data_IF_233516241285
#
_entry.id   IF_233516241285
#
_cell.length_a   1.000
_cell.length_b   1.000
_cell.length_c   1.000
_cell.angle_alpha   90.00
_cell.angle_beta   90.00
_cell.angle_gamma   90.00
#
_symmetry.space_group_name_H-M   'P 1'
#
loop_
_entity.id
_entity.type
_entity.pdbx_description
1 polymer ?
#
# COMPACT_ATOMS: atom_id res chain seq x y z
N UNK A 1 17.65 44.41 -31.38
CA UNK A 1 17.95 42.61 -30.94
C UNK A 1 18.32 42.83 -29.48
N UNK A 2 18.91 43.17 -28.67
CA UNK A 2 19.44 42.84 -27.61
C UNK A 2 18.25 42.33 -26.39
N UNK A 3 16.75 43.03 -26.69
CA UNK A 3 15.46 42.97 -26.08
C UNK A 3 15.03 41.42 -26.52
N UNK A 4 14.95 41.06 -27.73
CA UNK A 4 14.28 39.92 -27.72
C UNK A 4 15.22 38.84 -27.53
N UNK A 5 16.44 38.93 -27.75
CA UNK A 5 17.19 37.57 -26.94
C UNK A 5 16.92 37.43 -25.58
N UNK A 6 17.12 38.56 -24.84
CA UNK A 6 16.84 38.24 -23.31
C UNK A 6 15.34 37.75 -22.90
N UNK A 7 14.32 38.02 -23.90
CA UNK A 7 12.97 37.55 -23.55
C UNK A 7 12.89 36.00 -23.52
N UNK A 8 13.61 35.32 -24.50
CA UNK A 8 14.06 34.40 -25.03
C UNK A 8 14.86 33.19 -24.08
N UNK A 9 15.57 34.14 -23.04
CA UNK A 9 16.24 33.48 -22.03
C UNK A 9 15.55 33.70 -20.73
N UNK A 10 14.25 34.52 -20.44
CA UNK A 10 13.68 34.54 -19.53
C UNK A 10 12.84 33.65 -19.51
N UNK A 11 12.36 33.45 -20.74
CA UNK A 11 10.99 32.24 -20.78
C UNK A 11 11.55 30.86 -20.74
N UNK A 12 13.10 30.86 -20.84
CA UNK A 12 14.00 29.45 -21.10
C UNK A 12 14.25 29.33 -19.61
N UNK A 13 14.27 30.46 -18.38
CA UNK A 13 14.71 30.21 -17.41
C UNK A 13 13.46 29.84 -16.22
N UNK A 14 12.17 30.31 -16.97
CA UNK A 14 10.81 30.28 -15.97
C UNK A 14 10.56 29.36 -16.29
N UNK A 15 10.57 28.30 -17.54
CA UNK A 15 10.73 26.67 -17.90
C UNK A 15 11.41 26.03 -17.62
N UNK A 16 12.78 26.36 -16.67
CA UNK A 16 13.59 25.50 -16.22
C UNK A 16 13.54 25.28 -14.79
N UNK A 17 12.75 26.73 -13.87
CA UNK A 17 12.48 26.71 -12.84
C UNK A 17 11.08 26.45 -12.22
N UNK A 18 9.96 26.00 -13.44
CA UNK A 18 8.67 25.43 -13.52
C UNK A 18 8.94 23.59 -13.24
N UNK A 19 9.97 23.48 -13.87
CA UNK A 19 10.40 21.90 -13.55
C UNK A 19 10.46 21.51 -12.37
N UNK A 20 11.08 21.81 -11.58
CA UNK A 20 11.58 22.01 -9.95
C UNK A 20 9.80 22.08 -9.03
N UNK A 21 8.82 22.10 -9.14
CA UNK A 21 7.51 21.43 -8.86
C UNK A 21 7.80 20.20 -8.78
N UNK A 22 8.27 19.33 -7.68
CA UNK A 22 8.27 18.00 -7.41
C UNK A 22 6.56 18.28 -6.46
N UNK A 23 4.94 17.97 -7.53
CA UNK A 23 3.88 17.81 -7.33
C UNK A 23 3.70 16.65 -7.19
N UNK A 24 2.84 16.02 -6.23
CA UNK A 24 2.32 15.06 -6.26
C UNK A 24 2.01 13.31 -6.26
N UNK A 25 3.34 12.56 -5.79
CA UNK A 25 2.85 11.50 -5.55
C UNK A 25 2.59 11.51 -4.79
N UNK A 26 1.51 10.21 -4.76
CA UNK A 26 0.51 9.85 -3.69
C UNK A 26 0.77 9.18 -3.21
N UNK A 27 0.13 8.82 -2.11
CA UNK A 27 0.47 7.51 -0.93
C UNK A 27 0.73 6.57 -2.14
N UNK A 28 1.18 5.29 -1.59
CA UNK A 28 1.26 3.73 -2.53
C UNK A 28 0.11 3.09 -2.91
N UNK A 29 -1.13 4.17 -3.49
CA UNK A 29 -2.47 3.78 -3.70
C UNK A 29 -2.27 2.89 -5.41
N UNK A 30 -0.77 2.64 -5.77
CA UNK A 30 -0.15 2.15 -7.09
C UNK A 30 -0.12 0.98 -6.58
N UNK A 31 -0.59 0.39 -5.50
CA UNK A 31 -0.77 -0.81 -5.09
C UNK A 31 -1.48 -1.71 -4.31
N UNK A 32 -1.86 -3.10 -4.59
CA UNK A 32 -3.23 -3.40 -3.80
C UNK A 32 -2.45 -4.26 -2.49
N UNK A 33 -1.60 -4.69 -2.41
CA UNK A 33 -1.24 -5.79 -1.27
C UNK A 33 -0.11 -5.23 -0.71
N UNK A 34 0.01 -3.82 0.17
CA UNK A 34 0.64 -3.42 0.66
C UNK A 34 1.15 -3.73 2.04
N UNK A 35 0.43 -4.43 3.09
CA UNK A 35 0.23 -5.34 3.96
C UNK A 35 -0.52 -7.00 3.68
N UNK A 36 0.03 -7.93 3.92
CA UNK A 36 -0.26 -8.96 4.60
C UNK A 36 -1.12 -8.94 5.81
N UNK A 37 -2.39 -9.47 5.56
CA UNK A 37 -3.56 -9.45 7.02
C UNK A 37 -3.63 -10.76 8.42
N UNK A 38 -2.99 -10.63 8.83
CA UNK A 38 -3.44 -11.70 10.02
C UNK A 38 -2.06 -12.72 9.81
N UNK A 39 -2.08 -13.22 10.71
CA UNK A 39 -0.53 -14.06 10.99
C UNK A 39 -0.34 -15.19 10.50
N UNK A 40 -1.31 -16.25 9.88
CA UNK A 40 -0.63 -17.47 9.25
C UNK A 40 -0.84 -16.85 7.46
N UNK A 41 -1.68 -16.48 7.30
CA UNK A 41 -2.07 -15.50 5.80
C UNK A 41 -0.29 -14.54 5.62
N UNK A 42 -0.12 -13.55 6.44
CA UNK A 42 1.02 -13.13 5.86
C UNK A 42 2.27 -13.88 6.31
N UNK A 43 2.32 -14.86 6.72
CA UNK A 43 3.49 -16.16 6.82
C UNK A 43 3.49 -16.54 5.70
N UNK A 44 2.47 -16.69 4.81
CA UNK A 44 2.31 -17.29 4.01
C UNK A 44 2.37 -16.66 2.45
N UNK A 45 3.10 -15.34 2.29
CA UNK A 45 2.67 -14.42 1.53
C UNK A 45 1.31 -13.98 0.83
N UNK A 46 0.61 -13.54 1.74
CA UNK A 46 -0.96 -13.35 1.53
C UNK A 46 -1.94 -14.86 1.19
N UNK A 47 -1.62 -16.11 0.49
CA UNK A 47 -2.04 -16.66 -0.27
C UNK A 47 -2.63 -17.44 0.94
N UNK A 48 -4.08 -17.11 1.03
CA UNK A 48 -4.72 -17.72 2.11
C UNK A 48 -6.62 -17.67 1.51
N UNK A 49 -6.96 -17.71 0.24
CA UNK A 49 -8.37 -17.53 -0.24
C UNK A 49 -8.92 -18.96 -0.31
N UNK A 50 -7.80 -20.02 -0.37
CA UNK A 50 -8.62 -22.04 -0.42
C UNK A 50 -8.16 -21.98 1.24
N UNK A 51 -7.42 -21.12 1.75
CA UNK A 51 -7.53 -21.82 3.30
C UNK A 51 -7.91 -20.85 4.13
N UNK A 52 -9.18 -19.91 4.39
CA UNK A 52 -9.61 -19.56 5.19
C UNK A 52 -10.44 -19.49 6.27
N UNK A 53 -9.33 -20.71 7.41
CA UNK A 53 -10.20 -21.69 8.34
C UNK A 53 -10.13 -21.00 9.39
N UNK A 54 -10.33 -19.63 9.73
CA UNK A 54 -9.87 -19.18 10.90
C UNK A 54 -10.55 -17.73 10.79
N UNK A 55 -10.48 -16.87 11.74
CA UNK A 55 -11.12 -15.70 11.85
C UNK A 55 -10.78 -14.50 10.62
N UNK A 56 -9.30 -14.75 9.98
CA UNK A 56 -8.58 -14.35 9.21
C UNK A 56 -9.36 -14.09 7.94
N UNK A 57 -9.65 -15.41 7.65
CA UNK A 57 -11.07 -15.67 6.71
C UNK A 57 -11.86 -14.58 6.24
N UNK A 58 -12.13 -14.06 6.77
CA UNK A 58 -13.19 -12.75 6.91
C UNK A 58 -13.21 -11.42 6.10
N UNK A 59 -11.67 -11.48 5.60
CA UNK A 59 -10.89 -10.45 5.15
C UNK A 59 -10.49 -11.26 3.42
N UNK A 60 -10.17 -12.05 3.60
CA UNK A 60 -9.48 -13.33 2.35
C UNK A 60 -10.66 -13.98 1.45
N UNK A 61 -11.23 -14.86 2.47
CA UNK A 61 -12.55 -15.73 1.62
C UNK A 61 -13.60 -16.12 2.73
N UNK A 62 -14.26 -15.40 3.31
CA UNK A 62 -15.43 -15.60 3.98
C UNK A 62 -15.98 -17.16 3.98
N UNK A 63 -15.98 -17.28 3.02
CA UNK A 63 -16.59 -18.95 2.79
C UNK A 63 -15.80 -19.56 4.04
N UNK A 64 -14.61 -19.73 4.12
CA UNK A 64 -13.26 -20.45 4.71
C UNK A 64 -13.57 -20.48 5.75
N UNK A 65 -14.60 -19.49 6.45
CA UNK A 65 -14.41 -19.83 8.21
C UNK A 65 -16.19 -20.59 8.39
N UNK A 66 -16.09 -21.08 7.60
CA UNK A 66 -17.56 -22.36 7.62
C UNK A 66 -17.14 -23.34 8.63
N UNK A 67 -15.71 -23.42 7.87
CA UNK A 67 -14.59 -24.62 8.33
C UNK A 67 -13.71 -24.63 9.37
N UNK A 68 -13.86 -23.19 10.21
CA UNK A 68 -13.08 -23.15 11.57
C UNK A 68 -13.93 -24.27 12.61
N UNK A 69 -12.62 -24.49 13.20
CA UNK A 69 -12.75 -26.03 13.97
C UNK A 69 -13.55 -25.24 15.51
N UNK A 70 -13.68 -23.93 16.08
CA UNK A 70 -14.52 -24.02 17.21
C UNK A 70 -14.51 -22.40 16.70
N UNK A 71 -14.71 -21.79 17.83
CA UNK A 71 -14.55 -20.22 18.43
C UNK A 71 -13.27 -20.22 18.44
N UNK A 72 -12.59 -18.84 17.88
CA UNK A 72 -11.78 -18.54 17.73
C UNK A 72 -11.43 -17.00 18.13
N UNK A 73 -10.67 -16.55 19.14
CA UNK A 73 -10.29 -15.08 18.40
C UNK A 73 -8.78 -14.75 18.25
N UNK A 74 -8.41 -13.93 17.34
CA UNK A 74 -7.27 -13.70 16.55
C UNK A 74 -7.02 -11.93 16.39
N UNK A 75 -5.54 -12.22 17.61
CA UNK A 75 -5.48 -10.23 17.20
C UNK A 75 -3.71 -10.22 16.53
N UNK A 76 -3.55 -9.94 15.44
CA UNK A 76 -2.12 -10.05 14.98
C UNK A 76 -1.86 -8.48 15.72
N UNK A 77 -1.12 -8.33 16.34
CA UNK A 77 -0.35 -6.97 17.25
C UNK A 77 0.97 -6.99 16.90
N UNK A 78 1.17 -5.96 15.92
CA UNK A 78 2.29 -5.50 16.40
C UNK A 78 3.27 -5.91 14.69
N UNK A 79 2.71 -5.29 13.52
CA UNK A 79 3.67 -4.83 12.63
C UNK A 79 4.65 -3.92 12.86
N UNK A 80 5.60 -4.19 12.93
CA UNK A 80 7.06 -3.33 12.77
C UNK A 80 7.51 -2.47 10.95
N UNK A 81 6.96 -1.92 10.25
CA UNK A 81 7.18 -2.06 9.12
C UNK A 81 7.85 -1.06 8.52
N UNK A 82 9.15 -1.24 7.70
CA UNK A 82 9.91 0.35 7.91
C UNK A 82 10.20 -0.84 6.74
N UNK A 83 10.34 0.91 5.68
CA UNK A 83 10.54 1.01 4.00
C UNK A 83 11.31 1.99 3.62
N UNK A 84 12.21 1.77 2.84
CA UNK A 84 13.32 2.47 2.49
C UNK A 84 12.62 3.02 1.08
N UNK A 85 12.50 3.98 0.17
CA UNK A 85 12.64 4.31 -1.31
C UNK A 85 13.95 5.24 -1.46
N UNK A 86 14.72 4.60 -2.27
CA UNK A 86 15.89 5.64 -3.08
C UNK A 86 15.53 6.05 -4.42
N UNK A 87 15.74 7.53 -4.90
CA UNK A 87 16.02 7.76 -6.34
C UNK A 87 17.20 8.26 -6.34
N UNK A 88 17.47 8.00 -7.43
CA UNK A 88 18.98 7.96 -7.98
C UNK A 88 19.04 9.71 -8.29
N UNK A 89 20.27 10.01 -8.13
CA UNK A 89 20.77 11.28 -9.03
C UNK A 89 19.84 12.20 -9.05
N UNK A 90 18.30 12.54 -8.34
CA UNK A 90 17.69 13.34 -8.30
C UNK A 90 18.14 14.86 -8.43
N UNK A 91 19.08 15.09 -7.60
CA UNK A 91 19.55 16.60 -7.70
C UNK A 91 21.11 16.47 -7.59
N UNK A 92 21.38 17.05 -9.26
CA UNK A 92 22.69 17.07 -9.68
C UNK A 92 23.11 15.34 -9.58
N UNK A 93 24.14 15.22 -9.10
CA UNK A 93 24.56 13.56 -8.49
C UNK A 93 24.18 13.12 -6.85
N UNK A 94 22.57 13.58 -6.28
CA UNK A 94 22.54 13.34 -5.06
C UNK A 94 21.39 12.60 -5.11
N UNK A 95 21.08 10.95 -4.71
CA UNK A 95 19.96 11.05 -4.55
C UNK A 95 18.84 11.70 -3.91
N UNK A 96 17.75 11.11 -3.79
CA UNK A 96 16.16 11.58 -2.99
C UNK A 96 15.98 10.02 -1.78
N UNK A 97 15.79 10.28 -0.51
CA UNK A 97 15.99 9.14 0.57
C UNK A 97 14.53 9.48 0.85
N UNK A 98 13.64 8.44 0.78
CA UNK A 98 12.17 8.62 1.84
C UNK A 98 12.50 7.53 2.84
N UNK A 99 12.34 7.47 4.13
CA UNK A 99 12.23 6.68 5.29
C UNK A 99 10.77 6.00 5.58
N UNK A 100 9.86 5.26 6.04
CA UNK A 100 8.95 5.06 6.98
C UNK A 100 9.26 4.13 7.77
N UNK A 101 8.21 4.12 8.98
CA UNK A 101 8.54 3.61 10.10
C UNK A 101 7.19 3.54 10.50
N UNK A 102 6.44 2.47 10.90
CA UNK A 102 5.30 2.58 11.37
C UNK A 102 5.35 1.11 12.36
N UNK A 103 4.12 1.36 13.69
CA UNK A 103 3.90 0.41 14.14
C UNK A 103 2.14 0.50 14.11
N UNK A 104 1.39 -0.66 13.39
CA UNK A 104 0.08 -0.52 13.59
C UNK A 104 -0.42 -2.30 13.80
N UNK A 105 -1.49 -2.43 14.53
CA UNK A 105 -2.21 -3.95 14.42
C UNK A 105 -2.56 -3.73 13.75
N UNK A 106 -2.26 -5.01 12.60
CA UNK A 106 -3.01 -5.23 11.29
C UNK A 106 -4.07 -5.60 11.00
N UNK A 107 -4.41 -6.84 12.27
CA UNK A 107 -5.97 -7.40 12.39
C UNK A 107 -6.38 -7.57 13.69
N UNK A 108 -7.71 -7.60 13.94
CA UNK A 108 -8.12 -8.18 15.08
C UNK A 108 -9.99 -9.00 14.35
N UNK A 109 -10.12 -10.11 15.43
CA UNK A 109 -11.12 -10.74 14.56
C UNK A 109 -11.45 -11.77 15.65
N UNK A 110 -12.99 -11.71 15.84
CA UNK A 110 -13.49 -12.90 16.72
C UNK A 110 -14.44 -13.55 15.84
N UNK A 111 -14.17 -14.82 15.23
CA UNK A 111 -15.05 -15.93 15.50
C UNK A 111 -15.48 -17.36 15.89
N UNK A 112 -17.22 -16.77 15.50
CA UNK A 112 -18.03 -18.06 16.73
C UNK A 112 -18.75 -18.68 15.47
N UNK A 113 -18.49 -20.02 16.17
CA UNK A 113 -19.06 -21.42 14.79
C UNK A 113 -20.14 -21.62 15.53
N UNK A 114 -21.66 -22.12 14.89
CA UNK A 114 -22.78 -22.80 15.06
C UNK A 114 -22.90 -23.96 13.91
N UNK A 115 -22.40 -24.75 14.62
CA UNK A 115 -22.81 -26.23 13.52
C UNK A 115 -22.54 -25.77 12.39
N UNK A 116 -23.49 -25.97 10.93
CA UNK A 116 -23.14 -25.36 9.69
C UNK A 116 -22.80 -23.64 9.51
N UNK A 117 -23.44 -22.90 10.21
CA UNK A 117 -23.23 -21.52 10.70
C UNK A 117 -21.78 -20.88 11.22
N UNK A 118 -21.36 -19.73 10.36
CA UNK A 118 -19.66 -19.35 11.27
C UNK A 118 -20.17 -17.69 10.94
N UNK A 119 -20.25 -16.77 12.01
CA UNK A 119 -20.24 -15.21 12.03
C UNK A 119 -18.44 -14.94 12.54
N UNK A 120 -18.76 -13.94 12.25
CA UNK A 120 -16.86 -13.53 12.69
C UNK A 120 -17.40 -11.67 12.44
N UNK A 121 -16.85 -10.80 13.17
CA UNK A 121 -16.56 -9.99 13.73
C UNK A 121 -14.87 -9.46 13.07
N UNK A 122 -14.45 -8.47 12.52
CA UNK A 122 -13.09 -8.23 11.85
C UNK A 122 -13.08 -6.64 11.98
N UNK A 123 -12.20 -6.43 12.17
CA UNK A 123 -10.89 -4.99 12.61
C UNK A 123 -10.08 -5.46 11.21
N UNK A 124 -9.37 -4.46 10.57
CA UNK A 124 -8.14 -4.79 9.49
C UNK A 124 -7.82 -4.10 8.91
N UNK A 125 -6.45 -3.79 9.01
CA UNK A 125 -5.86 -2.64 8.50
C UNK A 125 -5.13 -2.91 7.32
N UNK A 126 -5.58 -3.08 6.22
CA UNK A 126 -4.28 -3.38 4.93
C UNK A 126 -3.66 -2.46 4.51
N UNK A 127 -3.74 -1.41 5.09
CA UNK A 127 -2.76 -0.18 4.38
C UNK A 127 -2.69 0.63 5.44
N UNK A 128 -1.35 1.23 5.97
CA UNK A 128 -0.60 1.98 7.03
C UNK A 128 0.67 2.35 6.29
N UNK A 129 0.96 3.75 6.35
CA UNK A 129 2.39 3.96 6.13
C UNK A 129 2.65 5.21 6.95
N UNK A 130 3.52 5.69 7.18
CA UNK A 130 4.39 7.08 7.75
C UNK A 130 5.41 7.57 6.83
N UNK A 131 5.33 8.26 6.13
CA UNK A 131 6.43 8.45 5.29
C UNK A 131 6.76 9.80 6.00
N UNK A 132 8.58 9.80 6.27
CA UNK A 132 9.46 11.12 6.17
C UNK A 132 10.27 11.37 6.07
N UNK A 133 10.58 12.05 4.75
CA UNK A 133 11.77 12.87 4.42
C UNK A 133 12.57 14.22 4.29
N UNK A 134 14.24 14.54 5.12
CA UNK A 134 14.05 15.51 5.60
C UNK A 134 15.80 15.55 4.91
N UNK A 135 15.84 16.25 3.66
CA UNK A 135 16.93 16.36 3.04
C UNK A 135 17.54 17.72 3.26
N UNK A 136 19.17 18.17 3.18
CA UNK A 136 19.45 19.13 2.83
C UNK A 136 20.87 19.09 1.85
N UNK A 137 20.81 19.41 0.90
CA UNK A 137 21.97 19.96 -0.23
C UNK A 137 22.54 21.24 -0.06
N UNK A 138 23.76 21.11 -0.24
CA UNK A 138 24.52 22.68 0.05
C UNK A 138 25.38 22.84 -1.68
N UNK A 139 25.07 23.23 -2.20
CA UNK A 139 25.67 23.94 -3.19
C UNK A 139 25.54 22.93 -4.33
N UNK A 140 23.79 22.15 -4.41
CA UNK A 140 24.02 21.07 -5.42
C UNK A 140 23.52 21.28 -6.96
N UNK A 141 23.68 22.27 -7.38
CA UNK A 141 23.71 22.90 -8.87
C UNK A 141 24.79 24.40 -8.59
N UNK A 142 24.83 24.58 -9.70
CA UNK A 142 25.71 25.83 -10.17
C UNK A 142 25.31 27.08 -9.86
N UNK A 143 24.17 26.89 -9.63
CA UNK A 143 23.08 28.37 -9.95
C UNK A 143 21.94 28.09 -8.16
N UNK A 144 21.93 27.18 -7.54
CA UNK A 144 21.39 26.89 -6.43
C UNK A 144 22.62 26.33 -5.09
N UNK A 145 22.53 27.19 -4.11
CA UNK A 145 23.38 27.47 -2.91
C UNK A 145 22.73 26.49 -2.10
N UNK A 146 21.26 26.75 -1.95
CA UNK A 146 21.13 25.31 -0.72
C UNK A 146 19.66 24.98 -1.26
N UNK A 147 19.57 23.46 -0.98
CA UNK A 147 17.85 23.14 -1.46
C UNK A 147 18.11 22.50 -0.11
N UNK A 148 16.37 22.56 0.73
CA UNK A 148 16.02 22.23 1.82
C UNK A 148 14.95 21.37 1.02
N UNK A 149 14.28 19.81 1.78
CA UNK A 149 12.98 19.43 1.40
C UNK A 149 12.47 19.02 2.63
N UNK A 150 11.80 19.18 2.84
CA UNK A 150 10.48 17.93 3.82
C UNK A 150 9.59 17.04 3.36
N UNK A 151 9.16 16.26 3.87
CA UNK A 151 7.86 15.61 3.74
C UNK A 151 7.51 14.75 4.71
N UNK A 152 6.13 15.23 5.07
CA UNK A 152 5.88 14.13 6.24
C UNK A 152 4.51 13.53 5.77
N UNK A 153 4.15 12.65 4.66
CA UNK A 153 2.99 11.84 4.71
C UNK A 153 2.30 10.36 5.40
N UNK A 154 1.32 10.27 5.68
CA UNK A 154 0.44 9.54 6.49
C UNK A 154 -0.62 8.93 5.59
N UNK A 155 -0.84 7.81 5.18
CA UNK A 155 -2.05 7.30 5.08
C UNK A 155 -2.70 5.53 5.61
N UNK A 156 -3.78 5.83 6.26
CA UNK A 156 -4.09 4.80 6.65
C UNK A 156 -5.33 4.59 6.53
N UNK A 157 -5.82 2.77 6.34
CA UNK A 157 -7.06 2.29 5.53
C UNK A 157 -7.75 1.46 6.83
N UNK A 158 -8.54 1.57 6.84
CA UNK A 158 -9.68 0.75 7.99
C UNK A 158 -11.02 0.21 7.32
N UNK A 159 -10.72 -1.19 7.83
CA UNK A 159 -11.99 -2.24 7.33
C UNK A 159 -12.36 -2.65 8.76
N UNK A 160 -13.97 -2.57 8.97
CA UNK A 160 -14.83 -3.29 10.10
C UNK A 160 -15.81 -3.63 9.85
N UNK A 161 -15.78 -4.80 9.82
CA UNK A 161 -17.36 -4.89 9.58
C UNK A 161 -18.03 -7.21 10.34
N UNK A 162 -18.86 -6.81 10.21
CA UNK A 162 -19.59 -8.80 10.19
C UNK A 162 -19.25 -9.30 8.69
N UNK A 163 -18.97 -10.49 9.13
CA UNK A 163 -19.22 -11.85 8.09
C UNK A 163 -19.98 -12.45 8.76
N UNK A 164 -20.56 -13.39 7.25
CA UNK A 164 -21.51 -14.76 7.86
C UNK A 164 -20.84 -15.67 7.05
N UNK A 165 -20.87 -17.28 7.15
CA UNK A 165 -20.55 -18.31 6.06
C UNK A 165 -21.58 -19.34 6.77
N UNK A 166 -22.04 -20.14 5.78
CA UNK A 166 -22.92 -20.98 5.47
C UNK A 166 -22.04 -22.65 4.98
N UNK A 167 -21.94 -23.73 5.50
CA UNK A 167 -21.59 -24.63 4.76
C UNK A 167 -22.39 -25.84 4.55
N UNK A 168 -22.77 -25.90 3.25
CA UNK A 168 -23.70 -26.86 2.35
C UNK A 168 -22.95 -28.26 2.28
N UNK A 169 -23.39 -29.09 3.07
CA UNK A 169 -23.06 -30.93 3.30
C UNK A 169 -21.16 -30.57 3.88
N UNK A 170 -20.46 -31.18 3.42
CA UNK A 170 -19.26 -31.81 3.98
C UNK A 170 -18.19 -30.46 2.93
N UNK A 171 -18.06 -30.31 1.78
CA UNK A 171 -17.22 -29.97 0.72
C UNK A 171 -17.48 -28.63 0.20
N UNK A 172 -18.64 -27.91 0.59
CA UNK A 172 -18.93 -26.58 -0.19
C UNK A 172 -19.29 -25.66 1.01
N UNK A 173 -19.05 -24.41 0.79
CA UNK A 173 -19.37 -23.23 1.59
C UNK A 173 -19.25 -22.00 0.84
N UNK A 174 -20.60 -21.27 1.39
CA UNK A 174 -20.15 -19.61 0.80
C UNK A 174 -20.34 -18.89 1.63
N UNK A 175 -20.06 -17.25 1.81
CA UNK A 175 -19.53 -16.37 2.96
C UNK A 175 -19.55 -15.08 2.04
N UNK A 176 -20.08 -14.07 3.11
CA UNK A 176 -20.41 -12.82 2.89
C UNK A 176 -19.58 -11.91 4.17
N UNK A 177 -18.81 -11.18 3.45
CA UNK A 177 -18.26 -9.85 4.49
C UNK A 177 -19.22 -8.80 4.08
N UNK A 178 -19.20 -7.99 5.32
CA UNK A 178 -19.77 -6.03 4.92
C UNK A 178 -18.44 -5.33 5.63
N UNK A 179 -17.75 -4.69 4.82
CA UNK A 179 -17.15 -3.97 5.53
C UNK A 179 -17.49 -2.55 5.56
N UNK A 180 -17.42 -1.79 6.67
CA UNK A 180 -16.99 0.00 6.07
C UNK A 180 -15.64 0.19 6.17
N UNK A 181 -15.59 0.61 5.04
CA UNK A 181 -14.32 1.75 4.41
C UNK A 181 -14.08 2.54 5.31
N UNK A 182 -13.06 2.98 5.78
CA UNK A 182 -12.85 4.53 6.31
C UNK A 182 -11.19 4.45 6.07
N UNK A 183 -10.81 5.13 5.14
CA UNK A 183 -9.55 6.02 4.76
C UNK A 183 -8.98 7.53 5.17
N UNK A 184 -7.99 7.33 5.85
CA UNK A 184 -7.00 8.86 6.37
C UNK A 184 -6.25 9.58 5.76
N UNK A 185 -6.39 10.47 5.06
CA UNK A 185 -4.79 10.52 4.51
C UNK A 185 -4.25 11.88 4.76
N UNK A 186 -3.22 12.08 5.04
CA UNK A 186 -2.14 13.21 4.99
C UNK A 186 -1.47 13.53 4.66
N UNK A 187 -1.00 14.44 3.84
CA UNK A 187 0.02 15.10 3.40
C UNK A 187 0.55 16.11 3.39
N UNK A 188 2.25 16.38 4.29
CA UNK A 188 2.83 18.00 4.27
C UNK A 188 3.55 18.37 3.72
N UNK A 189 3.98 19.16 2.61
CA UNK A 189 5.21 19.07 2.18
C UNK A 189 5.45 20.19 1.95
N UNK A 190 7.25 20.58 2.26
CA UNK A 190 7.67 21.98 2.43
C UNK A 190 9.06 21.76 1.39
N UNK A 191 9.28 22.58 0.68
CA UNK A 191 11.39 22.77 0.50
C UNK A 191 11.51 24.41 0.53
N UNK A 192 12.51 24.46 0.58
CA UNK A 192 13.38 25.88 0.22
C UNK A 192 14.19 25.91 -0.33
N UNK A 193 14.39 26.86 -1.21
CA UNK A 193 15.66 26.66 -2.25
C UNK A 193 15.85 28.16 -2.16
N UNK A 194 17.74 28.15 -1.61
CA UNK A 194 18.36 29.62 -2.14
C UNK A 194 19.04 29.69 -2.92
N UNK A 195 18.88 30.91 -3.68
CA UNK A 195 19.89 30.60 -4.67
C UNK A 195 21.22 31.29 -4.70
N UNK A 196 22.56 31.17 -5.28
CA UNK A 196 23.61 31.90 -5.53
C UNK A 196 23.62 32.92 -5.42
N UNK A 197 22.60 34.17 -6.33
CA UNK A 197 22.40 35.65 -5.92
C UNK A 197 21.58 36.09 -4.96
N UNK A 198 21.58 35.59 -4.47
CA UNK A 198 20.65 35.75 -2.55
C UNK A 198 19.37 35.82 -2.72
N UNK A 199 18.26 35.20 -3.91
CA UNK A 199 17.35 34.92 -4.42
C UNK A 199 16.67 33.77 -3.08
N UNK A 200 15.37 33.67 -2.78
CA UNK A 200 14.68 32.66 -2.37
C UNK A 200 13.71 31.95 -2.63
N UNK A 201 13.23 30.73 -3.11
CA UNK A 201 11.86 30.22 -3.05
C UNK A 201 11.46 29.23 -1.68
N UNK A 202 10.14 29.47 -1.21
CA UNK A 202 9.90 28.99 -0.32
C UNK A 202 8.30 28.17 -1.06
N UNK A 203 8.09 26.96 -0.91
CA UNK A 203 6.79 26.23 -1.28
C UNK A 203 6.26 25.18 0.64
N UNK A 204 5.09 25.33 0.13
CA UNK A 204 4.24 25.21 1.47
C UNK A 204 3.13 23.76 0.68
N UNK A 205 2.79 22.92 1.07
CA UNK A 205 1.52 22.12 0.64
C UNK A 205 1.27 21.24 1.77
N UNK A 206 -0.12 21.13 1.92
CA UNK A 206 -0.48 20.43 2.40
C UNK A 206 -2.21 19.96 1.96
N UNK A 207 -2.25 18.41 1.72
CA UNK A 207 -3.15 17.95 1.82
C UNK A 207 -3.92 16.94 2.45
N UNK A 208 -5.21 16.92 2.74
CA UNK A 208 -5.81 16.24 3.66
C UNK A 208 -6.95 15.34 3.13
N UNK A 209 -6.97 14.08 2.95
CA UNK A 209 -8.33 13.79 2.24
C UNK A 209 -9.18 12.73 2.93
N UNK A 210 -10.39 12.31 2.93
CA UNK A 210 -11.05 11.34 4.13
C UNK A 210 -12.03 10.58 3.43
N UNK A 211 -12.25 9.46 3.25
CA UNK A 211 -12.97 8.50 2.44
C UNK A 211 -13.52 8.05 3.16
N UNK A 212 -15.17 7.53 2.81
CA UNK A 212 -15.99 7.14 4.03
C UNK A 212 -16.54 5.74 2.93
N UNK A 213 -16.82 4.33 2.55
CA UNK A 213 -17.46 3.68 2.41
C UNK A 213 -17.60 2.38 2.94
N UNK A 214 -18.27 1.35 1.65
CA UNK A 214 -18.25 -0.01 2.09
C UNK A 214 -18.01 -0.56 0.99
N UNK A 215 -17.56 -2.04 1.66
CA UNK A 215 -16.38 -3.21 1.28
C UNK A 215 -17.21 -4.37 1.15
N UNK A 216 -18.31 -4.42 -0.06
CA UNK A 216 -19.51 -6.12 0.30
C UNK A 216 -17.94 -7.05 -0.46
N UNK A 217 -17.86 -8.17 0.11
CA UNK A 217 -17.24 -9.47 0.00
C UNK A 217 -17.64 -10.36 -0.05
N UNK A 218 -17.49 -11.38 -1.38
CA UNK A 218 -18.47 -12.58 -1.00
C UNK A 218 -17.49 -13.86 -1.54
N UNK A 219 -17.66 -14.12 -0.76
CA UNK A 219 -16.45 -15.93 -0.77
C UNK A 219 -17.34 -17.11 -1.59
N UNK A 220 -16.49 -18.32 -1.80
CA UNK A 220 -16.49 -19.48 -2.15
C UNK A 220 -15.82 -20.78 -1.98
N UNK A 221 -16.22 -21.70 -0.80
CA UNK A 221 -14.77 -22.62 -0.96
C UNK A 221 -15.47 -23.87 -1.07
N UNK A 222 -14.98 -24.49 -1.64
CA UNK A 222 -15.08 -25.67 -2.97
C UNK A 222 -13.80 -27.23 -2.24
N UNK A 223 -14.05 -28.42 -1.60
CA UNK A 223 -13.38 -29.51 -1.58
C UNK A 223 -13.70 -30.41 -2.14
N UNK A 224 -13.49 -30.51 -3.54
CA UNK A 224 -13.88 -31.69 -4.15
C UNK A 224 -13.07 -32.82 -3.81
N UNK A 225 -11.89 -33.01 -3.36
CA UNK A 225 -10.92 -33.88 -2.42
C UNK A 225 -10.32 -34.06 -1.30
N UNK A 226 -10.26 -34.53 -0.57
CA UNK A 226 -10.09 -34.54 0.93
C UNK A 226 -8.42 -33.62 0.71
N UNK A 227 -7.98 -33.75 -0.20
CA UNK A 227 -6.70 -33.10 -0.03
C UNK A 227 -6.69 -32.14 -0.80
N UNK A 228 -7.80 -31.57 -1.37
CA UNK A 228 -7.42 -30.10 -2.39
C UNK A 228 -8.59 -29.28 -2.40
N UNK A 229 -8.80 -28.00 -1.88
CA UNK A 229 -9.74 -27.02 -1.89
C UNK A 229 -8.98 -26.22 -2.56
N UNK A 230 -10.12 -25.50 -3.15
CA UNK A 230 -10.22 -24.32 -4.21
C UNK A 230 -11.04 -23.37 -3.31
N UNK A 231 -11.05 -22.28 -4.01
CA UNK A 231 -11.34 -20.84 -3.33
C UNK A 231 -11.36 -19.99 -4.04
N UNK A 232 -12.55 -19.01 -3.96
CA UNK A 232 -12.77 -17.65 -4.93
C UNK A 232 -13.04 -16.57 -4.02
N UNK A 233 -12.81 -15.25 -4.56
CA UNK A 233 -13.53 -14.05 -3.25
C UNK A 233 -13.69 -13.24 -4.92
N UNK A 234 -14.84 -12.09 -3.99
CA UNK A 234 -15.00 -10.99 -4.72
C UNK A 234 -15.22 -10.24 -4.16
N UNK A 235 -15.08 -9.11 -4.41
CA UNK A 235 -15.53 -7.45 -3.76
C UNK A 235 -15.11 -6.25 -4.32
N UNK A 236 -15.22 -4.91 -3.92
CA UNK A 236 -15.00 -3.83 -4.46
C UNK A 236 -15.38 -2.54 -3.66
N UNK A 237 -14.57 -1.64 -3.38
CA UNK A 237 -14.73 -0.82 -2.13
C UNK A 237 -15.71 0.67 -2.80
N UNK A 238 -17.11 1.02 -2.43
CA UNK A 238 -17.60 1.85 -2.68
C UNK A 238 -18.06 3.04 -1.84
N UNK A 239 -17.55 4.59 -2.14
CA UNK A 239 -17.41 5.21 -1.62
C UNK A 239 -18.81 5.95 -1.79
N UNK A 240 -19.45 6.40 -0.61
CA UNK A 240 -20.53 7.52 -0.52
C UNK A 240 -20.42 8.72 0.44
N UNK A 241 -18.95 8.94 1.24
CA UNK A 241 -18.51 10.17 1.23
C UNK A 241 -16.64 10.16 0.67
N UNK A 242 -16.29 11.28 0.66
CA UNK A 242 -14.93 11.41 -0.05
C UNK A 242 -14.72 12.98 -0.12
N UNK A 243 -13.71 13.55 0.96
CA UNK A 243 -13.36 14.66 1.15
C UNK A 243 -11.95 15.14 1.23
N UNK A 244 -11.85 15.81 0.11
CA UNK A 244 -10.21 16.42 -0.38
C UNK A 244 -9.97 18.02 0.13
N UNK A 245 -9.17 18.16 0.96
CA UNK A 245 -8.65 19.90 0.85
C UNK A 245 -7.06 19.74 0.75
N UNK A 246 -6.65 20.38 -0.32
CA UNK A 246 -5.33 21.13 -0.43
C UNK A 246 -5.01 22.59 -0.57
N UNK A 247 -4.40 22.97 0.43
CA UNK A 247 -3.67 24.34 0.50
C UNK A 247 -2.31 24.27 -0.17
N UNK A 248 -1.90 25.25 -0.71
CA UNK A 248 -0.73 25.37 -1.18
C UNK A 248 0.15 26.84 -1.29
N UNK A 249 0.89 27.31 -0.42
CA UNK A 249 1.95 28.54 -0.84
C UNK A 249 3.00 29.00 -1.53
N UNK A 250 3.37 29.71 -1.97
CA UNK A 250 4.98 29.68 -2.31
C UNK A 250 4.82 31.20 -2.27
N UNK A 251 6.44 31.64 -1.44
CA UNK A 251 6.90 32.72 -1.62
C UNK A 251 8.02 33.00 -2.27
N UNK A 252 8.53 33.58 -3.13
CA UNK A 252 9.67 33.61 -3.79
C UNK A 252 10.05 34.94 -3.91
N UNK A 253 11.61 35.32 -4.13
CA UNK A 253 12.33 36.67 -4.05
C UNK A 253 13.42 36.18 -5.54
N UNK A 254 12.81 36.94 -6.73
CA UNK A 254 13.94 37.32 -7.50
C UNK A 254 14.17 38.82 -7.42
N UNK A 255 15.78 38.40 -7.55
CA UNK A 255 16.82 39.48 -7.51
C UNK A 255 17.92 39.26 -8.85
N UNK A 256 17.12 39.28 -9.92
CA UNK A 256 17.86 39.51 -10.88
C UNK A 256 17.89 40.59 -11.96
N UNK A 257 17.33 41.16 -11.36
CA UNK A 257 17.57 43.18 -12.14
C UNK A 257 17.90 43.87 -10.49
N UNK A 258 18.97 43.33 -9.63
CA UNK A 258 19.35 44.05 -8.48
C UNK A 258 18.38 44.58 -8.08
N UNK A 259 17.37 44.86 -7.76
CA UNK A 259 15.81 44.95 -6.88
C UNK A 259 15.36 43.79 -6.44
N UNK A 260 15.42 43.54 -5.65
CA UNK A 260 14.31 42.17 -4.86
C UNK A 260 12.81 42.39 -4.81
N UNK A 261 12.27 41.78 -6.35
CA UNK A 261 11.33 41.50 -5.92
C UNK A 261 10.00 40.51 -5.24
N UNK A 262 9.55 40.45 -4.84
CA UNK A 262 8.65 39.75 -3.87
C UNK A 262 7.52 39.10 -4.16
N UNK A 263 7.12 37.92 -4.72
CA UNK A 263 5.47 36.96 -4.63
C UNK A 263 4.80 36.17 -3.78
N UNK A 264 3.96 35.80 -3.24
CA UNK A 264 3.24 35.71 -2.69
C UNK A 264 1.67 34.59 -3.05
N UNK A 265 2.12 33.54 -2.89
CA UNK A 265 0.64 33.22 -3.59
C UNK A 265 0.26 31.73 -3.26
N UNK A 266 -1.02 32.21 -2.32
CA UNK A 266 -1.95 31.13 -1.22
C UNK A 266 -3.01 30.90 -2.32
N UNK A 267 -2.98 29.20 -2.84
CA UNK A 267 -4.20 28.70 -3.38
C UNK A 267 -4.97 27.74 -2.59
N UNK A 268 -6.36 27.86 -2.80
CA UNK A 268 -7.18 26.83 -1.97
C UNK A 268 -8.15 25.82 -2.73
N UNK A 269 -7.81 23.78 -2.30
CA UNK A 269 -8.86 23.28 -3.32
C UNK A 269 -9.24 22.67 -2.99
N UNK A 270 -10.70 22.45 -2.75
CA UNK A 270 -11.82 21.64 -1.86
C UNK A 270 -12.50 20.44 -2.88
N UNK A 271 -12.55 19.25 -2.73
CA UNK A 271 -13.25 18.57 -3.75
C UNK A 271 -14.23 17.64 -3.00
N UNK A 272 -14.95 16.81 -3.37
CA UNK A 272 -15.75 16.16 -2.67
C UNK A 272 -15.62 14.83 -4.01
N UNK A 273 -15.26 15.10 -5.05
CA UNK A 273 -14.70 13.77 -6.42
C UNK A 273 -14.34 12.15 -5.59
N UNK A 274 -15.28 11.25 -5.95
CA UNK A 274 -14.81 10.25 -5.57
C UNK A 274 -14.60 8.77 -6.58
N UNK A 275 -12.65 8.80 -5.92
CA UNK A 275 -12.49 7.46 -6.79
C UNK A 275 -13.06 6.17 -6.81
N UNK A 276 -13.05 5.74 -7.69
CA UNK A 276 -13.42 4.46 -8.20
C UNK A 276 -12.77 3.31 -7.49
N UNK A 277 -12.72 2.51 -6.88
CA UNK A 277 -12.02 1.43 -6.78
C UNK A 277 -11.73 0.17 -7.83
N UNK A 278 -10.76 -0.45 -7.96
CA UNK A 278 -11.10 -1.65 -8.55
C UNK A 278 -12.17 -2.80 -7.98
N UNK A 279 -12.45 -3.32 -9.30
CA UNK A 279 -13.12 -5.00 -8.98
C UNK A 279 -12.02 -6.25 -8.63
N UNK A 280 -12.17 -6.21 -7.39
CA UNK A 280 -11.28 -7.90 -6.72
C UNK A 280 -11.79 -9.02 -7.52
N UNK A 281 -11.24 -9.87 -8.33
CA UNK A 281 -11.35 -11.28 -8.09
C UNK A 281 -10.09 -12.31 -7.65
N UNK A 282 -10.46 -13.01 -6.62
CA UNK A 282 -9.06 -13.86 -6.01
C UNK A 282 -9.61 -15.42 -6.16
N UNK A 283 -8.47 -16.25 -6.66
CA UNK A 283 -8.81 -17.43 -6.92
C UNK A 283 -7.66 -18.23 -6.27
N UNK A 284 -8.14 -19.28 -5.32
CA UNK A 284 -6.92 -19.81 -4.95
C UNK A 284 -7.01 -21.48 -4.71
N UNK A 285 -6.06 -22.12 -4.74
CA UNK A 285 -6.11 -23.05 -4.89
C UNK A 285 -5.16 -24.42 -3.69
N UNK A 286 -5.12 -25.04 -3.08
CA UNK A 286 -4.82 -25.72 -1.74
C UNK A 286 -4.79 -26.97 -1.78
N UNK A 287 -3.08 -27.83 -1.54
CA UNK A 287 -3.05 -28.77 -1.56
C UNK A 287 -2.40 -29.63 -0.07
N UNK A 288 -3.12 -30.51 0.04
CA UNK A 288 -2.66 -31.36 1.44
C UNK A 288 -1.86 -32.65 1.66
N UNK A 289 -0.98 -32.79 0.82
CA UNK A 289 -0.51 -33.92 0.40
C UNK A 289 0.17 -34.71 1.89
N UNK A 290 -0.23 -34.61 2.96
CA UNK A 290 -0.20 -34.90 4.14
C UNK A 290 -0.45 -34.01 5.71
N UNK A 291 -0.63 -34.80 6.30
CA UNK A 291 -1.48 -33.60 7.52
C UNK A 291 -0.36 -32.73 8.46
N UNK A 292 0.93 -33.05 7.83
CA UNK A 292 1.77 -32.04 8.23
C UNK A 292 2.23 -31.03 7.09
N UNK A 293 1.88 -31.47 5.68
CA UNK A 293 2.66 -30.44 4.73
C UNK A 293 1.21 -30.22 3.95
N UNK A 294 0.92 -28.32 3.62
CA UNK A 294 0.52 -27.64 2.55
C UNK A 294 1.29 -27.04 1.94
N UNK A 295 0.32 -26.91 0.87
CA UNK A 295 0.95 -26.17 -0.73
C UNK A 295 -0.22 -25.30 -0.73
N UNK A 296 0.07 -23.81 -1.31
CA UNK A 296 -1.10 -23.32 -1.10
C UNK A 296 -0.28 -22.04 -2.43
N UNK A 297 -1.82 -21.69 -3.47
CA UNK A 297 -1.35 -20.52 -4.25
C UNK A 297 -2.57 -19.72 -4.33
N UNK A 298 -2.44 -18.65 -5.37
CA UNK A 298 -3.32 -17.86 -5.04
C UNK A 298 -3.12 -16.27 -6.14
N UNK A 299 -4.23 -16.14 -6.76
CA UNK A 299 -4.60 -15.19 -8.15
C UNK A 299 -5.41 -14.20 -7.46
N UNK A 300 -4.52 -13.36 -7.23
CA UNK A 300 -5.35 -12.01 -7.35
C UNK A 300 -5.47 -10.93 -8.69
N UNK A 301 -6.46 -10.67 -9.23
CA UNK A 301 -6.84 -10.13 -10.81
C UNK A 301 -7.72 -8.93 -9.75
N UNK A 302 -7.41 -7.63 -10.59
CA UNK A 302 -7.85 -6.28 -10.03
C UNK A 302 -8.01 -5.53 -11.67
N UNK A 303 -9.66 -5.20 -11.71
CA UNK A 303 -9.76 -4.77 -12.92
C UNK A 303 -10.20 -3.21 -12.97
N UNK A 304 -9.64 -2.83 -12.86
CA UNK A 304 -9.48 -0.64 -12.51
C UNK A 304 -10.97 -0.59 -13.50
N UNK A 305 -10.63 0.47 -12.70
CA UNK A 305 -12.67 1.34 -13.06
C UNK A 305 -12.08 2.75 -12.98
N UNK A 306 -11.05 3.36 -13.07
CA UNK A 306 -10.80 5.17 -13.23
C UNK A 306 -9.55 5.03 -14.14
N UNK A 307 -10.02 5.91 -14.61
CA UNK A 307 -8.99 6.23 -15.68
C UNK A 307 -7.39 6.63 -15.56
N UNK A 308 -6.21 6.44 -16.13
CA UNK A 308 -5.13 6.36 -15.38
C UNK A 308 -4.78 5.43 -14.76
N UNK A 309 -5.28 4.10 -14.70
CA UNK A 309 -5.25 3.13 -13.83
C UNK A 309 -5.14 2.10 -14.87
N UNK A 310 -4.27 0.76 -14.51
CA UNK A 310 -4.08 -0.63 -15.70
C UNK A 310 -4.53 -1.80 -14.49
N UNK A 311 -5.41 -2.65 -15.70
CA UNK A 311 -6.02 -4.54 -14.83
C UNK A 311 -4.35 -4.84 -14.23
N UNK A 312 -4.55 -5.30 -13.08
CA UNK A 312 -3.47 -6.11 -12.46
C UNK A 312 -3.15 -7.56 -12.18
N UNK A 313 -2.58 -8.50 -12.43
CA UNK A 313 -2.73 -9.44 -11.52
C UNK A 313 -1.72 -10.16 -11.20
N UNK A 314 -1.86 -10.35 -9.31
CA UNK A 314 -0.65 -10.70 -8.20
C UNK A 314 -0.71 -12.18 -8.23
N UNK A 315 0.49 -12.69 -7.97
CA UNK A 315 0.40 -13.86 -7.73
C UNK A 315 0.96 -14.01 -5.99
N UNK A 316 0.71 -14.98 -5.76
CA UNK A 316 0.63 -15.99 -4.30
C UNK A 316 1.44 -17.36 -3.81
N UNK A 317 2.22 -17.35 -3.20
CA UNK A 317 2.46 -19.04 -3.14
C UNK A 317 2.45 -19.27 -1.88
N UNK A 318 2.19 -20.45 -1.12
CA UNK A 318 2.96 -20.50 0.45
C UNK A 318 2.74 -21.69 0.79
N UNK A 319 3.61 -22.16 1.90
CA UNK A 319 3.88 -23.34 2.06
C UNK A 319 3.95 -23.44 3.60
N UNK A 320 3.45 -24.17 4.33
CA UNK A 320 3.01 -24.92 5.82
C UNK A 320 3.55 -26.27 6.48
N UNK A 321 4.74 -26.28 7.16
CA UNK A 321 4.54 -27.54 7.65
C UNK A 321 5.30 -27.49 8.85
N UNK A 322 4.20 -29.04 9.48
CA UNK A 322 4.55 -29.01 10.94
C UNK A 322 4.89 -30.15 11.58
N UNK A 323 6.28 -30.12 11.71
CA UNK A 323 7.35 -30.79 12.31
C UNK A 323 7.23 -31.63 13.58
N UNK A 324 6.08 -30.61 14.36
CA UNK A 324 5.31 -31.95 15.31
C UNK A 324 4.13 -31.22 15.31
N UNK A 325 3.05 -31.37 16.36
CA UNK A 325 1.84 -31.27 16.32
C UNK A 325 1.79 -29.72 17.41
N UNK A 326 2.34 -29.15 17.70
CA UNK A 326 2.59 -28.20 18.32
C UNK A 326 3.89 -26.87 17.60
N UNK A 327 4.23 -26.91 16.49
CA UNK A 327 5.25 -26.41 15.88
C UNK A 327 5.07 -26.24 14.58
N UNK A 328 5.18 -25.09 13.56
CA UNK A 328 4.79 -25.31 12.69
C UNK A 328 5.64 -23.97 11.92
N UNK A 329 6.17 -24.48 10.82
CA UNK A 329 6.98 -23.20 10.14
C UNK A 329 6.20 -22.77 8.57
N UNK A 330 6.15 -21.72 8.28
CA UNK A 330 5.55 -21.24 6.80
C UNK A 330 6.20 -20.21 5.97
N UNK A 331 6.43 -20.67 4.70
CA UNK A 331 7.60 -19.76 4.14
C UNK A 331 6.22 -19.22 2.88
N UNK A 332 6.40 -18.29 2.12
CA UNK A 332 5.55 -17.48 1.10
C UNK A 332 6.87 -16.73 -0.17
N UNK A 333 5.69 -16.55 -0.89
CA UNK A 333 6.21 -15.67 -2.27
C UNK A 333 5.17 -14.91 -2.52
N UNK A 334 5.02 -13.85 -3.17
CA UNK A 334 4.31 -12.58 -3.34
C UNK A 334 4.68 -11.83 -4.65
N UNK A 335 3.54 -11.70 -5.67
CA UNK A 335 4.22 -10.16 -6.12
C UNK A 335 2.71 -9.50 -5.74
N UNK A 336 3.34 -7.92 -6.13
CA UNK A 336 2.36 -6.75 -5.90
C UNK A 336 2.93 -5.66 -7.37
N UNK A 337 2.29 -5.87 -7.72
CA UNK A 337 2.67 -5.13 -9.49
C UNK A 337 2.00 -3.82 -9.47
N UNK A 338 2.53 -3.04 -9.96
CA UNK A 338 1.57 -1.46 -10.21
C UNK A 338 0.64 -1.60 -10.95
N UNK A 339 -0.48 -0.81 -10.72
CA UNK A 339 -2.26 -0.91 -11.38
C UNK A 339 -1.58 1.10 -12.28
N UNK A 340 -0.32 1.50 -12.21
CA UNK A 340 -0.11 2.11 -13.60
C UNK A 340 -0.18 1.62 -15.05
N UNK A 341 -0.49 2.18 -15.51
CA UNK A 341 0.11 2.02 -17.04
C UNK A 341 1.57 1.43 -17.66
N UNK A 342 1.84 1.01 -18.78
CA UNK A 342 3.22 1.01 -19.01
C UNK A 342 3.49 2.52 -19.61
N UNK A 343 5.01 2.61 -19.21
CA UNK A 343 5.68 3.89 -19.50
C UNK A 343 6.14 3.92 -21.01
N UNK A 344 6.30 5.61 -21.28
CA UNK A 344 6.60 5.34 -22.65
C UNK A 344 7.37 7.01 -22.87
N UNK A 345 8.12 7.40 -23.80
CA UNK A 345 8.70 8.87 -24.11
C UNK A 345 7.97 9.81 -23.39
N UNK A 346 6.87 9.62 -23.95
CA UNK A 346 5.33 10.68 -23.59
C UNK A 346 5.06 10.52 -22.18
N UNK A 347 5.54 9.83 -21.37
CA UNK A 347 5.34 9.91 -19.80
C UNK A 347 5.87 11.07 -18.97
N UNK A 348 5.00 11.76 -18.65
CA UNK A 348 5.02 12.97 -17.81
C UNK A 348 5.22 13.14 -16.03
N UNK A 349 5.94 13.79 -15.63
CA UNK A 349 5.79 13.52 -13.90
C UNK A 349 4.60 14.55 -13.53
N UNK A 350 3.61 14.16 -12.34
CA UNK A 350 4.44 12.67 -11.40
C UNK A 350 4.22 11.67 -11.47
N UNK A 351 5.00 10.75 -12.10
CA UNK A 351 5.08 9.10 -12.24
C UNK A 351 5.77 8.23 -11.43
N UNK A 352 5.61 7.38 -11.49
CA UNK A 352 6.29 6.06 -10.34
C UNK A 352 5.84 4.71 -10.56
N UNK A 353 6.68 4.07 -12.00
CA UNK A 353 6.72 3.11 -12.10
C UNK A 353 6.83 1.62 -11.30
N UNK A 354 7.19 1.49 -10.44
CA UNK A 354 7.80 -0.09 -9.88
C UNK A 354 6.66 -1.05 -9.76
N UNK A 355 7.18 -2.13 -9.31
CA UNK A 355 7.39 -3.92 -9.33
C UNK A 355 7.61 -4.10 -8.79
N UNK A 356 7.12 -4.53 -7.80
CA UNK A 356 7.30 -5.51 -6.08
C UNK A 356 7.29 -7.03 -5.73
N UNK A 357 8.06 -7.53 -5.39
CA UNK A 357 8.52 -8.66 -5.03
C UNK A 357 8.22 -8.98 -3.51
N UNK A 358 7.72 -9.80 -2.83
CA UNK A 358 7.57 -10.22 -1.74
C UNK A 358 8.80 -11.39 -0.74
N UNK A 359 9.09 -12.10 -0.24
CA UNK A 359 8.78 -12.86 0.68
C UNK A 359 8.50 -13.03 2.19
N UNK A 360 8.01 -14.20 2.58
CA UNK A 360 7.30 -14.30 4.09
C UNK A 360 8.03 -15.88 4.40
N UNK A 361 8.44 -15.85 5.91
CA UNK A 361 8.48 -16.55 6.77
C UNK A 361 7.91 -16.10 7.96
N UNK A 362 7.71 -17.79 8.42
CA UNK A 362 6.92 -17.76 10.22
C UNK A 362 7.23 -19.14 10.66
N UNK A 363 6.93 -18.54 11.69
CA UNK A 363 7.28 -19.75 12.87
C UNK A 363 5.82 -19.49 13.99
N UNK A 364 5.18 -20.66 14.09
CA UNK A 364 4.17 -20.74 14.86
C UNK A 364 4.33 -21.85 16.31
N UNK A 365 4.27 -21.50 17.05
CA UNK A 365 3.91 -22.27 18.37
C UNK A 365 2.54 -21.94 18.89
N UNK A 366 1.76 -23.42 18.76
CA UNK A 366 0.55 -23.79 19.36
C UNK A 366 0.61 -24.57 20.86
N UNK A 367 0.18 -24.01 21.43
CA UNK A 367 -0.36 -24.56 22.75
C UNK A 367 -1.48 -25.46 22.33
N UNK A 368 -2.43 -25.61 24.00
CA UNK A 368 -3.49 -26.49 24.22
C UNK A 368 -5.11 -25.46 23.58
N UNK A 369 -4.58 -24.07 23.66
CA UNK A 369 -5.58 -23.32 23.84
C UNK A 369 -5.33 -22.19 22.84
N UNK A 370 -3.98 -21.69 23.01
CA UNK A 370 -3.14 -20.35 21.97
C UNK A 370 -2.64 -20.66 21.19
N UNK A 371 -2.09 -19.94 20.43
CA UNK A 371 -0.64 -19.96 19.43
C UNK A 371 -0.66 -18.64 19.57
N UNK A 372 1.29 -18.44 18.94
CA UNK A 372 2.04 -17.51 19.60
C UNK A 372 2.58 -17.46 17.89
N UNK A 373 3.02 -16.62 17.14
CA UNK A 373 3.13 -16.15 15.87
C UNK A 373 4.32 -15.64 16.05
N UNK A 374 5.73 -15.70 15.06
CA UNK A 374 6.67 -15.00 14.74
C UNK A 374 6.70 -14.95 13.29
N UNK A 375 7.07 -13.79 12.37
CA UNK A 375 6.63 -13.64 11.53
C UNK A 375 7.82 -12.32 10.79
N UNK A 376 8.29 -12.61 9.26
CA UNK A 376 9.37 -11.60 8.71
C UNK A 376 8.54 -11.80 7.38
N UNK A 377 8.50 -10.42 7.08
CA UNK A 377 8.37 -10.54 5.61
C UNK A 377 9.24 -9.12 4.93
N UNK A 378 10.02 -9.54 3.69
CA UNK A 378 10.66 -8.81 3.17
C UNK A 378 10.20 -8.37 1.65
N UNK A 379 10.39 -7.43 1.61
CA UNK A 379 9.81 -6.64 -0.26
C UNK A 379 10.91 -6.11 -0.53
N UNK A 380 10.96 -6.61 -2.52
CA UNK A 380 12.12 -5.00 -2.70
C UNK A 380 11.35 -5.17 -4.23
N UNK A 381 11.71 -3.91 -4.45
CA UNK A 381 11.17 -3.45 -5.93
C UNK A 381 12.28 -2.31 -6.89
N UNK A 382 12.34 -2.72 -8.02
CA UNK A 382 13.30 -1.29 -8.91
C UNK A 382 12.76 -1.08 -9.93
N UNK A 383 12.57 0.21 -10.14
CA UNK A 383 11.29 1.00 -10.99
C UNK A 383 11.96 2.29 -11.45
N UNK A 384 11.47 3.52 -11.89
CA UNK A 384 11.72 4.55 -12.73
C UNK A 384 10.44 5.51 -12.29
N UNK A 385 10.69 7.10 -12.22
CA UNK A 385 10.32 7.74 -11.32
C UNK A 385 10.48 8.82 -12.09
N UNK A 386 9.38 9.67 -12.30
CA UNK A 386 9.38 11.16 -12.98
C UNK A 386 8.89 12.02 -12.39
N UNK A 387 10.15 12.61 -11.51
CA UNK A 387 9.76 13.76 -10.03
C UNK A 387 9.29 14.99 -10.44
N UNK A 388 9.60 15.68 -11.90
CA UNK A 388 9.74 16.80 -12.12
C UNK A 388 8.37 17.43 -12.84
N UNK A 389 7.69 18.17 -12.46
CA UNK A 389 6.01 18.16 -12.79
C UNK A 389 7.24 18.69 -14.49
N UNK A 390 6.02 18.62 -15.79
CA UNK A 390 5.89 18.46 -16.92
C UNK A 390 7.25 18.29 -17.48
N UNK A 391 8.04 17.61 -16.70
CA UNK A 391 9.37 17.13 -17.32
C UNK A 391 9.25 15.44 -17.92
N UNK A 392 9.86 15.03 -18.71
CA UNK A 392 9.75 13.56 -19.07
C UNK A 392 10.91 12.61 -18.97
N UNK A 393 12.20 13.65 -17.93
CA UNK A 393 13.13 12.99 -17.13
C UNK A 393 13.22 12.18 -15.95
N UNK A 394 13.34 10.74 -16.61
CA UNK A 394 13.78 9.52 -15.53
C UNK A 394 14.58 9.75 -14.84
N UNK A 395 14.41 8.89 -13.88
CA UNK A 395 15.40 8.84 -12.19
C UNK A 395 14.79 7.34 -12.39
N UNK A 396 15.83 6.36 -11.59
CA UNK A 396 16.23 4.99 -11.30
C UNK A 396 15.52 5.24 -9.53
N UNK A 397 14.62 4.00 -9.80
CA UNK A 397 13.89 4.13 -7.99
C UNK A 397 14.10 2.79 -7.63
N UNK A 398 14.39 2.75 -6.12
CA UNK A 398 14.39 1.43 -5.44
C UNK A 398 13.90 1.55 -4.63
N UNK A 399 13.11 0.45 -4.46
CA UNK A 399 12.43 0.12 -2.68
C UNK A 399 12.09 -1.16 -1.82
N UNK A 400 12.35 -1.24 -0.89
CA UNK A 400 13.07 -2.24 -0.08
C UNK A 400 12.38 -1.42 1.33
N UNK A 401 11.63 -2.98 1.61
CA UNK A 401 10.83 -3.27 2.89
C UNK A 401 10.87 -4.29 3.60
N UNK A 402 10.80 -3.69 4.88
CA UNK A 402 11.37 -5.46 6.36
C UNK A 402 9.90 -4.90 7.12
N UNK A 403 8.78 -5.99 7.23
CA UNK A 403 7.59 -6.18 7.97
C UNK A 403 8.45 -7.33 8.96
N UNK A 404 8.29 -6.99 10.77
CA UNK A 404 8.21 -8.34 11.78
C UNK A 404 6.71 -8.16 12.20
N UNK A 405 6.45 -9.21 12.16
CA UNK A 405 5.15 -9.46 12.69
C UNK A 405 5.36 -10.38 14.16
N UNK A 406 4.40 -10.15 14.98
CA UNK A 406 4.16 -10.55 16.05
C UNK A 406 2.41 -10.80 16.21
N UNK A 407 2.02 -12.18 16.71
CA UNK A 407 0.90 -12.37 16.93
C UNK A 407 0.55 -13.27 17.67
N UNK A 408 -0.75 -13.49 18.33
CA UNK A 408 -1.26 -14.39 19.15
C UNK A 408 -2.69 -14.66 18.81
N UNK A 409 -2.88 -15.51 18.96
CA UNK A 409 -4.47 -16.15 18.57
C UNK A 409 -4.81 -16.98 20.11
N UNK A 410 -6.36 -17.36 19.99
CA UNK A 410 -6.82 -18.27 21.34
C UNK A 410 -8.28 -19.02 20.60
N UNK A 411 -7.83 -20.09 21.14
CA UNK A 411 -9.47 -20.81 21.07
C UNK A 411 -10.34 -20.35 21.99
N UNK A 412 -11.46 -20.14 21.92
CA UNK A 412 -12.52 -19.69 22.98
C UNK A 412 -13.34 -20.75 23.67
#
# INVERSE_FOLDING_TARGET
MKYALRQISLSFSIFFISCFVATQLYADVDHYKNMLVGERAATMGGTYVAISDDSTGCYYNPAGIAYAVGDSLSGSGNVLHKMKTVYSETIGTEDWVRESETLVPNYFGVLKKYKSYSFCFSYVVPEAFIEHQDLVFNDPLSTVKIYYQSLHSEDITYLMGPSGALQFGENFSLGLTLYYHYRSFMRQYHYFLKSTDGGYQLYYESNKQREDGLMPKIGVQWSPWSLLTVGMALDQTFLFNATFQGNASIHNTDNSTGTASYTSLMTRTISEEKRKFPLHLAFGAAYFPTPSLLYTVDLDYYKAQQKGRADVINYSGGTEYYFDPTNAVRFGLFTNYTNLPQTDSTTIAPYEYIDIYGASFGYTSYSSSSSLTLGAIYTSGSGKAWLYSGSTETRNMKRDSLTLLFSASSSL
#
